data_IF_114492974851
#
_entry.id   IF_114492974851
#
_cell.length_a   1.000
_cell.length_b   1.000
_cell.length_c   1.000
_cell.angle_alpha   90.00
_cell.angle_beta   90.00
_cell.angle_gamma   90.00
#
_symmetry.space_group_name_H-M   'P 1'
#
loop_
_entity.id
_entity.type
_entity.pdbx_description
1 polymer ?
#
# COMPACT_ATOMS: atom_id res chain seq x y z
N UNK A 1 6.39 49.35 73.20
CA UNK A 1 7.20 47.56 73.98
C UNK A 1 7.07 46.43 72.96
N UNK A 2 7.63 45.87 73.19
CA UNK A 2 8.24 44.76 72.61
C UNK A 2 7.82 44.03 71.09
N UNK A 3 8.18 43.65 69.99
CA UNK A 3 9.61 43.16 70.05
C UNK A 3 9.35 41.74 69.73
N UNK A 4 9.48 41.08 68.32
CA UNK A 4 9.91 40.00 68.09
C UNK A 4 9.67 39.82 66.60
N UNK A 5 10.73 39.83 65.85
CA UNK A 5 11.47 39.34 64.51
C UNK A 5 11.36 37.68 64.45
N UNK A 6 10.57 36.75 63.74
CA UNK A 6 11.65 35.45 63.04
C UNK A 6 11.59 35.76 61.80
N UNK A 7 12.11 34.93 60.92
CA UNK A 7 12.65 34.80 59.84
C UNK A 7 12.17 33.47 59.20
N UNK A 8 12.02 33.57 57.68
CA UNK A 8 11.78 32.51 56.99
C UNK A 8 10.33 32.50 56.07
N UNK A 9 10.17 32.39 55.17
CA UNK A 9 10.93 32.14 53.40
C UNK A 9 10.19 32.58 51.99
N UNK A 10 10.90 32.80 51.18
CA UNK A 10 10.89 33.05 49.80
C UNK A 10 9.36 31.71 49.30
N UNK A 11 8.38 32.11 48.81
CA UNK A 11 8.15 32.37 47.19
C UNK A 11 7.35 33.31 46.43
N UNK A 12 7.76 34.12 45.28
CA UNK A 12 7.17 34.98 44.57
C UNK A 12 6.64 34.31 43.32
N UNK A 13 5.16 33.98 43.48
CA UNK A 13 4.18 34.00 42.13
C UNK A 13 4.09 34.83 41.61
N UNK A 14 4.47 35.17 39.90
CA UNK A 14 4.35 35.94 39.27
C UNK A 14 3.31 35.60 38.28
N UNK A 15 2.15 36.46 37.96
CA UNK A 15 1.25 36.45 36.85
C UNK A 15 1.30 36.42 35.54
N UNK A 16 1.08 35.63 34.75
CA UNK A 16 1.40 35.29 33.17
C UNK A 16 -0.08 35.13 32.82
N UNK A 17 -0.44 36.38 32.04
CA UNK A 17 -1.49 36.76 30.84
C UNK A 17 -1.63 35.49 29.88
N UNK A 18 -2.63 35.03 29.58
CA UNK A 18 -2.87 33.92 28.72
C UNK A 18 -3.49 35.01 27.23
N UNK A 19 -2.79 34.39 26.18
CA UNK A 19 -3.33 35.04 25.21
C UNK A 19 -3.73 33.89 24.42
N UNK A 20 -5.48 33.82 24.26
CA UNK A 20 -6.19 33.30 23.34
C UNK A 20 -5.67 33.34 22.03
N UNK A 21 -4.96 32.63 21.08
CA UNK A 21 -4.78 32.67 19.64
C UNK A 21 -5.67 31.39 19.24
N UNK A 22 -6.98 32.38 18.53
CA UNK A 22 -7.89 31.12 17.60
C UNK A 22 -6.87 31.19 16.08
N UNK A 23 -6.56 29.51 16.09
CA UNK A 23 -6.00 29.13 14.90
C UNK A 23 -7.49 28.96 13.75
N UNK A 24 -7.92 29.31 12.83
CA UNK A 24 -8.74 28.92 11.99
C UNK A 24 -7.58 27.86 10.68
N UNK A 25 -7.48 26.88 11.55
CA UNK A 25 -6.65 25.66 11.03
C UNK A 25 -7.50 25.37 9.44
N UNK A 26 -6.36 25.77 8.36
CA UNK A 26 -6.36 25.66 6.71
C UNK A 26 -6.03 23.88 7.28
N UNK A 27 -6.67 23.17 7.08
CA UNK A 27 -6.09 21.47 7.48
C UNK A 27 -5.47 20.98 6.08
N UNK A 28 -3.88 21.15 6.22
CA UNK A 28 -2.95 20.77 5.23
C UNK A 28 -3.43 19.18 5.52
N UNK A 29 -3.60 18.11 4.11
CA UNK A 29 -3.39 17.03 4.39
C UNK A 29 -1.79 16.79 4.92
N UNK A 30 -1.74 16.27 6.15
CA UNK A 30 -0.26 15.29 6.57
C UNK A 30 0.23 15.03 5.30
N UNK A 31 1.02 14.81 4.70
CA UNK A 31 1.88 14.03 3.36
C UNK A 31 2.67 13.15 4.57
N UNK A 32 2.79 12.10 4.76
CA UNK A 32 3.38 10.37 5.14
C UNK A 32 4.59 10.41 4.85
N UNK A 33 5.23 11.08 4.27
CA UNK A 33 6.54 10.76 3.20
C UNK A 33 7.91 9.91 4.35
N UNK A 34 8.48 9.32 3.79
CA UNK A 34 9.51 8.53 4.24
C UNK A 34 9.53 7.72 5.85
N UNK A 35 8.59 8.15 6.56
CA UNK A 35 8.74 7.64 8.29
C UNK A 35 7.62 6.51 8.28
N UNK A 36 6.39 6.56 7.50
CA UNK A 36 5.73 5.13 7.24
C UNK A 36 5.94 4.26 6.03
N UNK A 37 6.41 5.04 5.08
CA UNK A 37 6.31 4.61 3.41
C UNK A 37 8.34 4.28 3.53
N UNK A 38 9.02 3.24 4.23
CA UNK A 38 9.78 2.85 4.95
C UNK A 38 10.96 2.56 3.43
N UNK A 39 10.13 2.14 2.12
CA UNK A 39 10.92 1.48 1.25
C UNK A 39 10.50 2.35 0.20
N UNK A 40 9.83 3.72 0.34
CA UNK A 40 9.88 4.48 -0.63
C UNK A 40 11.42 5.39 -1.06
N UNK A 41 11.73 5.48 -2.54
CA UNK A 41 13.06 5.86 -2.92
C UNK A 41 13.19 7.50 -2.29
N UNK A 42 14.17 7.78 -1.56
CA UNK A 42 14.48 9.36 -1.15
C UNK A 42 14.21 9.86 -2.90
N UNK A 43 14.45 9.63 -3.75
CA UNK A 43 14.40 10.59 -5.23
C UNK A 43 12.74 10.11 -5.69
N UNK A 44 11.92 10.43 -4.66
CA UNK A 44 10.69 10.43 -5.48
C UNK A 44 10.09 11.77 -4.80
N UNK A 45 9.11 11.83 -6.10
CA UNK A 45 8.10 13.05 -5.67
C UNK A 45 6.52 12.38 -5.51
N UNK A 46 6.42 12.48 -4.11
CA UNK A 46 4.67 12.42 -3.80
C UNK A 46 3.87 13.16 -5.12
N UNK A 47 2.97 12.27 -5.73
CA UNK A 47 1.43 12.26 -6.88
C UNK A 47 0.20 12.42 -6.10
N UNK A 48 0.01 11.21 -4.88
CA UNK A 48 -0.91 11.51 -4.09
C UNK A 48 -1.10 10.61 -2.76
N UNK A 49 -1.60 11.28 -1.54
CA UNK A 49 -1.46 10.06 -0.23
C UNK A 49 -2.98 10.65 0.35
N UNK A 50 -3.89 9.62 0.35
CA UNK A 50 -5.23 9.65 0.43
C UNK A 50 -5.55 8.29 1.43
N UNK A 51 -5.99 8.97 2.78
CA UNK A 51 -6.80 8.62 3.04
C UNK A 51 -8.09 8.11 4.02
N UNK A 52 -8.93 8.23 2.66
CA UNK A 52 -10.58 7.95 2.04
C UNK A 52 -11.15 8.30 3.07
N UNK A 53 -11.42 9.52 3.27
CA UNK A 53 -12.31 10.17 4.15
C UNK A 53 -13.25 10.43 3.30
N UNK A 54 -13.67 10.40 1.73
CA UNK A 54 -14.02 10.37 1.21
C UNK A 54 -14.19 9.39 -0.13
N UNK A 55 -14.80 8.68 -1.09
CA UNK A 55 -15.12 8.13 -2.38
C UNK A 55 -13.48 8.87 -3.52
N UNK A 56 -14.50 10.09 -3.32
CA UNK A 56 -13.66 10.71 -4.44
C UNK A 56 -12.80 11.89 -3.59
N UNK A 57 -11.86 12.44 -4.63
CA UNK A 57 -10.93 13.29 -3.95
C UNK A 57 -9.47 13.89 -4.71
N UNK A 58 -9.01 15.13 -4.78
CA UNK A 58 -7.64 15.19 -5.51
C UNK A 58 -7.23 14.04 -6.15
N UNK A 59 -7.75 14.14 -7.46
CA UNK A 59 -7.10 13.09 -8.58
C UNK A 59 -8.06 11.35 -8.45
N UNK A 60 -8.90 11.26 -7.35
CA UNK A 60 -9.21 9.78 -6.78
C UNK A 60 -10.51 10.14 -7.09
N UNK A 61 -11.02 9.00 -8.02
CA UNK A 61 -12.47 8.75 -9.11
C UNK A 61 -13.06 7.38 -8.51
N UNK A 62 -14.67 7.33 -8.37
CA UNK A 62 -15.07 6.33 -8.20
C UNK A 62 -16.11 6.63 -9.20
N UNK A 63 -16.58 5.06 -9.66
CA UNK A 63 -16.99 4.31 -10.69
C UNK A 63 -18.79 3.68 -9.82
N UNK A 64 -18.90 4.08 -8.62
CA UNK A 64 -19.73 3.47 -7.55
C UNK A 64 -19.56 1.97 -7.58
N UNK A 65 -20.95 1.35 -7.21
CA UNK A 65 -20.79 -0.21 -7.05
C UNK A 65 -21.16 -0.15 -5.42
N UNK A 66 -20.74 -1.37 -5.04
CA UNK A 66 -20.93 -1.84 -3.70
C UNK A 66 -18.95 -1.54 -3.10
N UNK A 67 -19.21 -0.08 -3.08
CA UNK A 67 -18.22 0.79 -2.02
C UNK A 67 -18.59 2.03 -1.27
N UNK A 68 -17.98 2.02 -0.25
CA UNK A 68 -17.97 2.95 0.71
C UNK A 68 -16.72 3.48 1.63
N UNK A 69 -17.05 4.44 2.27
CA UNK A 69 -16.25 4.49 3.44
C UNK A 69 -16.62 4.13 4.77
N UNK A 70 -16.07 3.32 5.14
CA UNK A 70 -15.99 2.67 6.17
C UNK A 70 -15.47 2.96 7.32
N UNK A 71 -15.83 2.90 8.78
CA UNK A 71 -15.21 3.13 9.99
C UNK A 71 -14.61 1.73 10.26
N UNK A 72 -13.01 1.89 10.76
CA UNK A 72 -12.22 1.02 11.53
C UNK A 72 -11.20 1.90 12.65
N UNK A 73 -11.37 1.58 14.03
CA UNK A 73 -10.81 2.37 14.20
C UNK A 73 -9.03 1.47 14.59
N UNK A 74 -8.84 0.67 14.18
CA UNK A 74 -7.45 -0.52 13.98
C UNK A 74 -6.53 0.19 12.18
N UNK A 75 -7.24 1.08 11.86
CA UNK A 75 -7.07 1.56 10.75
C UNK A 75 -5.66 2.14 10.64
N UNK A 76 -3.99 1.66 10.56
CA UNK A 76 -2.74 1.89 10.72
C UNK A 76 -2.39 3.28 10.82
N UNK A 77 -3.24 4.21 9.97
CA UNK A 77 -2.80 6.01 9.22
C UNK A 77 -3.70 6.56 9.78
N UNK A 78 -4.94 6.10 8.57
CA UNK A 78 -5.71 7.42 8.31
C UNK A 78 -6.48 7.11 9.75
N UNK A 79 -7.33 8.66 10.15
CA UNK A 79 -8.18 8.54 11.36
C UNK A 79 -9.27 8.00 11.06
N UNK A 80 -9.43 6.86 11.65
CA UNK A 80 -10.89 5.88 11.40
C UNK A 80 -11.12 5.81 10.50
N UNK A 81 -11.14 5.89 9.14
CA UNK A 81 -11.98 6.00 7.89
C UNK A 81 -10.87 5.11 6.69
N UNK A 82 -12.03 4.33 6.09
CA UNK A 82 -10.96 3.40 5.26
C UNK A 82 -11.93 3.00 4.21
N UNK A 83 -11.39 2.89 2.72
CA UNK A 83 -12.60 2.90 1.81
C UNK A 83 -12.42 1.01 1.94
N UNK A 84 -13.74 0.62 1.65
CA UNK A 84 -13.97 -0.61 1.21
C UNK A 84 -15.09 -0.70 0.35
N UNK A 85 -14.15 -2.27 -0.34
CA UNK A 85 -15.23 -3.15 -1.33
C UNK A 85 -15.51 -4.33 -0.78
N UNK A 86 -17.21 -4.24 -1.14
CA UNK A 86 -18.01 -5.04 -0.14
C UNK A 86 -18.39 -6.06 -1.34
N UNK A 87 -17.73 -7.61 -1.00
CA UNK A 87 -18.39 -8.38 -2.21
C UNK A 87 -19.62 -9.10 -1.22
N UNK A 88 -20.89 -9.01 -2.59
CA UNK A 88 -21.98 -9.46 -1.73
C UNK A 88 -22.36 -10.65 -2.07
N UNK A 89 -23.29 -11.26 -1.19
CA UNK A 89 -24.15 -12.46 -2.00
C UNK A 89 -24.63 -12.70 -2.95
N UNK A 90 -23.84 -13.74 -4.05
CA UNK A 90 -24.85 -13.56 -5.17
C UNK A 90 -23.66 -12.75 -6.67
N UNK A 91 -22.92 -11.80 -6.08
CA UNK A 91 -21.78 -11.05 -6.86
C UNK A 91 -20.85 -12.63 -7.39
N UNK A 92 -20.62 -12.99 -9.16
CA UNK A 92 -20.15 -13.53 -10.12
C UNK A 92 -19.02 -13.27 -9.54
N UNK A 93 -18.23 -14.26 -9.72
CA UNK A 93 -16.59 -14.68 -10.25
C UNK A 93 -16.60 -13.85 -11.68
N UNK A 94 -15.12 -13.21 -11.07
CA UNK A 94 -14.51 -12.54 -12.24
C UNK A 94 -14.86 -10.69 -12.72
N UNK A 95 -15.85 -10.25 -11.58
CA UNK A 95 -16.55 -9.25 -11.33
C UNK A 95 -15.63 -8.38 -9.84
N UNK A 96 -15.61 -7.25 -10.04
CA UNK A 96 -15.22 -6.80 -8.97
C UNK A 96 -16.44 -5.78 -8.55
N UNK A 97 -16.88 -5.74 -6.83
CA UNK A 97 -17.74 -4.97 -6.30
C UNK A 97 -17.77 -3.57 -6.51
N UNK A 98 -16.98 -2.92 -6.87
CA UNK A 98 -16.74 -1.65 -7.81
C UNK A 98 -15.27 -1.45 -8.03
N UNK A 99 -15.34 0.01 -8.32
CA UNK A 99 -13.81 0.82 -8.75
C UNK A 99 -13.53 2.18 -8.51
N UNK A 100 -12.69 2.01 -7.84
CA UNK A 100 -12.08 3.10 -7.28
C UNK A 100 -10.81 3.84 -7.57
N UNK A 101 -10.28 4.40 -8.14
CA UNK A 101 -8.71 4.55 -9.17
C UNK A 101 -8.36 6.26 -8.81
N UNK A 102 -7.34 6.17 -9.13
CA UNK A 102 -6.34 7.41 -9.22
C UNK A 102 -5.25 7.64 -10.80
N UNK A 103 -5.71 8.73 -11.23
CA UNK A 103 -4.95 8.45 -12.75
C UNK A 103 -3.69 9.74 -12.45
N UNK A 104 -2.67 9.18 -12.76
CA UNK A 104 -1.47 9.39 -12.86
C UNK A 104 -1.36 11.12 -13.35
N UNK A 105 -0.83 12.69 -12.98
CA UNK A 105 -0.81 13.59 -13.86
C UNK A 105 -0.47 13.96 -15.01
N UNK A 106 0.91 12.83 -15.26
CA UNK A 106 1.72 12.43 -16.57
C UNK A 106 2.12 10.70 -16.14
N UNK A 107 1.92 10.13 -17.28
CA UNK A 107 2.62 8.67 -17.36
C UNK A 107 4.01 8.44 -16.74
N UNK A 108 4.03 7.55 -16.48
CA UNK A 108 5.68 7.15 -16.48
C UNK A 108 6.45 5.96 -16.11
N UNK A 109 7.62 5.74 -16.45
CA UNK A 109 8.23 4.68 -16.43
C UNK A 109 8.48 3.44 -14.99
N UNK A 110 8.50 4.52 -13.94
CA UNK A 110 8.95 4.42 -12.84
C UNK A 110 7.70 4.69 -11.20
N UNK A 111 7.68 4.21 -10.75
CA UNK A 111 6.47 4.18 -9.48
C UNK A 111 6.70 3.68 -8.57
N UNK A 112 6.61 4.13 -7.45
CA UNK A 112 6.22 3.52 -6.08
C UNK A 112 4.73 3.86 -5.41
N UNK A 113 4.37 2.59 -4.79
CA UNK A 113 3.02 2.29 -4.14
C UNK A 113 2.94 1.71 -3.06
N UNK A 114 2.20 2.57 -1.96
CA UNK A 114 2.41 2.03 -0.36
C UNK A 114 1.12 2.05 -0.29
N UNK A 115 0.50 1.01 0.39
CA UNK A 115 -1.21 1.08 0.90
C UNK A 115 -1.19 -0.05 2.26
N UNK A 116 -2.36 -0.02 3.13
CA UNK A 116 -2.42 -0.51 3.97
C UNK A 116 -3.74 -1.93 3.57
N UNK A 117 -3.83 -2.70 3.21
CA UNK A 117 -4.74 -3.19 3.29
C UNK A 117 -5.61 -4.92 4.35
N UNK A 118 -6.94 -4.99 4.19
CA UNK A 118 -7.17 -5.99 5.40
C UNK A 118 -8.33 -6.89 4.33
N UNK A 119 -8.51 -7.99 4.13
CA UNK A 119 -9.56 -8.65 4.32
C UNK A 119 -10.61 -8.43 5.37
N UNK A 120 -11.63 -9.09 5.16
CA UNK A 120 -12.58 -9.30 6.36
C UNK A 120 -12.48 -10.63 7.28
N UNK A 121 -13.12 -10.57 8.40
CA UNK A 121 -12.36 -12.18 9.16
C UNK A 121 -13.74 -12.61 8.33
N UNK A 122 -13.08 -13.75 8.45
CA UNK A 122 -14.39 -14.82 7.49
C UNK A 122 -14.34 -14.61 5.67
N UNK A 123 -13.70 -13.86 5.70
CA UNK A 123 -13.45 -13.86 4.01
C UNK A 123 -13.31 -15.11 3.24
N UNK A 124 -14.77 -15.23 1.94
CA UNK A 124 -14.53 -16.07 1.52
C UNK A 124 -13.78 -15.94 0.53
N UNK A 125 -12.90 -16.69 0.05
CA UNK A 125 -11.99 -16.80 -0.69
C UNK A 125 -12.26 -17.39 -2.05
N UNK A 126 -11.86 -17.40 -3.42
CA UNK A 126 -12.66 -17.94 -4.27
C UNK A 126 -11.88 -19.04 -4.30
N UNK A 127 -12.35 -20.53 -5.24
CA UNK A 127 -12.31 -21.26 -5.73
C UNK A 127 -10.69 -21.89 -6.31
N UNK A 128 -10.72 -20.74 -7.12
CA UNK A 128 -9.19 -20.56 -7.72
C UNK A 128 -7.77 -20.29 -6.99
N UNK A 129 -8.19 -20.20 -5.63
CA UNK A 129 -7.18 -19.83 -4.43
C UNK A 129 -6.75 -18.08 -4.79
N UNK A 130 -7.31 -17.48 -5.17
CA UNK A 130 -7.14 -15.96 -5.83
C UNK A 130 -7.98 -15.06 -5.98
N UNK A 131 -7.57 -13.92 -5.26
CA UNK A 131 -8.98 -12.46 -5.45
C UNK A 131 -7.61 -11.52 -5.46
N UNK A 132 -7.84 -10.50 -6.26
CA UNK A 132 -7.22 -9.61 -6.94
C UNK A 132 -7.36 -8.39 -5.92
N UNK A 133 -6.46 -7.20 -5.63
CA UNK A 133 -6.79 -6.57 -4.25
C UNK A 133 -6.59 -5.24 -5.36
N UNK A 134 -5.33 -4.87 -6.27
CA UNK A 134 -5.25 -3.34 -6.83
C UNK A 134 -4.17 -3.68 -7.67
N UNK A 135 -4.50 -2.92 -8.85
CA UNK A 135 -3.73 -2.90 -10.16
C UNK A 135 -2.70 -1.83 -9.85
N UNK A 136 -1.97 -1.54 -10.96
CA UNK A 136 -0.69 -0.80 -11.33
C UNK A 136 -1.06 -1.05 -13.15
N UNK A 137 -2.01 0.09 -13.21
CA UNK A 137 -2.23 -0.09 -14.97
C UNK A 137 -1.01 1.06 -15.65
N UNK A 138 -0.84 0.65 -16.72
CA UNK A 138 -0.43 1.33 -17.79
C UNK A 138 -1.00 1.86 -19.08
N UNK A 139 -0.99 2.84 -19.62
CA UNK A 139 -1.31 3.61 -20.78
C UNK A 139 -2.25 2.57 -21.76
N UNK A 140 -1.53 1.28 -21.66
CA UNK A 140 -2.40 -0.05 -22.70
C UNK A 140 -3.22 -1.29 -21.74
N UNK A 141 -3.26 -0.95 -20.32
CA UNK A 141 -3.59 -1.84 -19.90
C UNK A 141 -3.49 -2.08 -18.31
N UNK A 142 -3.29 -3.54 -17.98
CA UNK A 142 -3.33 -3.79 -16.44
C UNK A 142 -1.87 -4.70 -16.38
N UNK A 143 -0.82 -4.62 -16.37
CA UNK A 143 0.26 -5.22 -16.66
C UNK A 143 0.79 -6.04 -15.29
N UNK A 144 0.32 -5.16 -13.91
CA UNK A 144 0.68 -5.62 -12.63
C UNK A 144 -0.71 -5.43 -11.99
N UNK A 145 -1.00 -6.57 -11.08
CA UNK A 145 -1.59 -6.34 -10.22
C UNK A 145 -1.44 -7.45 -8.99
N UNK A 146 -1.65 -7.07 -7.36
CA UNK A 146 -1.28 -7.54 -6.29
C UNK A 146 -2.91 -8.51 -6.14
N UNK A 147 -2.55 -9.64 -5.80
CA UNK A 147 -3.81 -10.34 -5.00
C UNK A 147 -3.42 -11.51 -3.56
N UNK A 148 -4.61 -11.60 -2.93
CA UNK A 148 -4.56 -12.68 -1.99
C UNK A 148 -4.94 -13.81 -2.54
N UNK A 149 -3.77 -14.93 -2.31
CA UNK A 149 -3.06 -15.89 -2.54
C UNK A 149 -3.79 -17.18 -0.98
N UNK A 150 -4.02 -18.05 -1.80
CA UNK A 150 -4.19 -19.55 -0.45
C UNK A 150 -5.96 -19.98 -0.81
N UNK A 151 -5.89 -21.29 0.01
CA UNK A 151 -6.92 -22.17 -0.42
C UNK A 151 -7.67 -21.46 0.70
N UNK A 152 -9.44 -21.67 0.57
CA UNK A 152 -10.17 -21.45 2.29
C UNK A 152 -9.63 -22.01 3.20
N UNK A 153 -10.23 -21.04 4.18
CA UNK A 153 -9.57 -21.78 5.62
C UNK A 153 -8.09 -22.25 5.76
N UNK A 154 -7.21 -22.07 4.67
CA UNK A 154 -5.32 -22.09 4.75
C UNK A 154 -4.82 -20.65 4.90
N UNK A 155 -3.19 -20.78 5.10
CA UNK A 155 -2.35 -20.12 5.56
C UNK A 155 -2.64 -18.92 4.01
N UNK A 156 -2.84 -17.65 4.18
CA UNK A 156 -3.11 -16.80 2.58
C UNK A 156 -2.04 -15.70 2.97
N UNK A 157 -1.62 -15.64 1.44
CA UNK A 157 -0.66 -14.67 1.11
C UNK A 157 -0.81 -14.04 0.19
N UNK A 158 0.01 -12.88 0.22
CA UNK A 158 -0.07 -11.75 -1.02
C UNK A 158 0.97 -12.29 -2.19
N UNK A 159 0.22 -12.07 -3.40
CA UNK A 159 1.04 -12.20 -4.57
C UNK A 159 0.63 -11.18 -5.24
N UNK A 160 1.82 -10.93 -6.53
CA UNK A 160 1.64 -9.92 -8.05
C UNK A 160 1.50 -11.24 -8.66
N UNK A 161 1.11 -10.71 -9.96
CA UNK A 161 1.08 -10.96 -11.03
C UNK A 161 1.48 -10.24 -12.26
N UNK A 162 2.21 -10.62 -13.28
CA UNK A 162 2.98 -10.05 -14.20
C UNK A 162 2.01 -10.12 -15.41
N UNK A 163 0.88 -9.70 -15.97
CA UNK A 163 0.31 -9.67 -16.70
C UNK A 163 0.55 -9.01 -18.46
N UNK A 164 1.19 -10.10 -19.27
CA UNK A 164 1.54 -9.45 -20.63
C UNK A 164 1.49 -10.83 -21.77
N UNK A 165 1.70 -10.72 -22.78
CA UNK A 165 0.83 -11.64 -23.33
C UNK A 165 2.54 -11.99 -24.28
N UNK A 166 3.60 -11.14 -24.30
CA UNK A 166 4.93 -11.08 -25.43
C UNK A 166 6.10 -10.87 -24.80
N UNK A 167 6.04 -10.70 -23.33
CA UNK A 167 7.20 -10.38 -22.60
C UNK A 167 7.83 -11.43 -21.96
N UNK A 168 9.02 -11.59 -22.46
CA UNK A 168 10.26 -12.79 -21.87
C UNK A 168 11.09 -12.61 -20.76
N UNK A 169 11.28 -13.37 -19.98
CA UNK A 169 11.80 -13.01 -18.65
C UNK A 169 12.00 -14.32 -18.26
N UNK A 170 12.81 -15.17 -19.09
CA UNK A 170 13.29 -16.38 -18.87
C UNK A 170 15.07 -16.49 -18.42
N UNK A 171 15.33 -15.39 -18.22
CA UNK A 171 16.68 -14.82 -17.46
C UNK A 171 16.42 -14.90 -16.24
N UNK A 172 15.12 -14.25 -15.59
CA UNK A 172 15.43 -14.69 -14.22
C UNK A 172 15.85 -15.81 -13.48
N UNK A 173 16.21 -15.79 -12.39
CA UNK A 173 16.71 -16.85 -11.51
C UNK A 173 15.34 -17.38 -10.77
N UNK A 174 15.23 -18.76 -11.29
CA UNK A 174 13.93 -19.46 -10.46
C UNK A 174 13.11 -19.13 -11.57
N UNK A 175 13.09 -18.83 -12.59
CA UNK A 175 11.59 -18.79 -13.82
C UNK A 175 12.15 -19.09 -15.23
N UNK A 176 12.83 -20.29 -15.13
CA UNK A 176 13.09 -20.48 -16.35
C UNK A 176 11.95 -20.59 -17.58
N UNK A 177 12.04 -20.15 -18.80
CA UNK A 177 11.49 -20.18 -19.86
C UNK A 177 9.47 -19.47 -19.75
N UNK A 178 9.88 -18.51 -19.10
CA UNK A 178 8.80 -17.59 -18.82
C UNK A 178 8.70 -16.26 -20.42
N UNK A 179 7.84 -16.55 -20.63
CA UNK A 179 6.95 -15.40 -21.85
C UNK A 179 5.95 -15.30 -21.22
N UNK A 180 5.36 -13.60 -21.54
CA UNK A 180 3.63 -13.46 -21.29
C UNK A 180 3.42 -13.54 -19.53
N UNK A 181 2.34 -14.29 -19.33
CA UNK A 181 1.56 -13.79 -17.87
C UNK A 181 2.05 -14.85 -16.81
N UNK A 182 2.38 -14.52 -15.57
CA UNK A 182 3.22 -15.44 -14.70
C UNK A 182 2.77 -14.66 -13.06
N UNK A 183 3.27 -15.78 -12.54
CA UNK A 183 2.67 -15.47 -11.37
C UNK A 183 4.60 -15.06 -10.14
N UNK A 184 4.26 -14.05 -9.44
CA UNK A 184 5.51 -13.48 -8.24
C UNK A 184 5.00 -13.76 -7.40
N UNK A 185 4.49 -14.48 -6.48
CA UNK A 185 4.07 -15.27 -4.94
C UNK A 185 5.02 -14.74 -4.06
N UNK A 186 4.37 -13.87 -2.67
CA UNK A 186 5.35 -13.41 -1.81
C UNK A 186 6.28 -14.19 -0.78
N UNK A 187 5.02 -15.34 -0.60
CA UNK A 187 5.54 -16.13 0.44
C UNK A 187 5.40 -15.65 2.06
N UNK A 188 5.07 -14.67 2.14
CA UNK A 188 4.61 -13.92 3.21
C UNK A 188 3.18 -14.10 3.51
N UNK A 189 3.13 -14.55 4.90
CA UNK A 189 2.20 -15.03 5.64
C UNK A 189 0.67 -13.54 5.74
N UNK A 190 -0.18 -13.85 5.30
CA UNK A 190 -1.46 -12.65 6.06
C UNK A 190 -2.40 -13.52 6.48
N UNK A 191 -3.32 -12.58 7.53
CA UNK A 191 -4.22 -13.26 7.91
C UNK A 191 -5.85 -12.72 7.56
N UNK A 192 -7.10 -13.06 7.57
CA UNK A 192 -8.00 -11.78 7.48
C UNK A 192 -8.87 -11.66 8.41
N UNK A 193 -8.53 -10.36 9.04
CA UNK A 193 -8.95 -9.61 9.88
C UNK A 193 -7.70 -8.85 10.43
N UNK A 194 -6.62 -8.86 10.12
CA UNK A 194 -5.41 -8.21 10.01
C UNK A 194 -5.24 -7.35 8.95
N UNK A 195 -4.73 -5.66 9.56
CA UNK A 195 -3.87 -4.75 8.43
C UNK A 195 -2.78 -5.60 8.05
N UNK A 196 -2.10 -5.56 6.32
CA UNK A 196 -0.82 -6.04 6.42
C UNK A 196 -0.10 -4.23 4.96
N UNK A 197 1.12 -3.91 5.44
CA UNK A 197 1.31 -2.91 4.88
C UNK A 197 1.95 -3.55 3.49
N UNK A 198 1.35 -3.16 2.06
CA UNK A 198 2.06 -3.29 0.58
C UNK A 198 2.70 -2.14 0.65
N UNK A 199 4.12 -2.50 -0.12
CA UNK A 199 4.78 -1.80 -0.64
C UNK A 199 5.78 -2.29 -2.00
N UNK A 200 5.56 -1.53 -3.22
CA UNK A 200 5.73 -1.82 -4.30
C UNK A 200 6.54 -0.48 -5.01
N UNK A 201 7.61 -1.25 -5.74
CA UNK A 201 8.89 0.05 -6.11
C UNK A 201 8.82 -0.66 -7.20
N UNK A 202 8.82 -0.36 -9.00
CA UNK A 202 8.91 -1.04 -9.93
C UNK A 202 9.50 0.49 -10.76
N UNK A 203 10.49 -0.70 -12.00
CA UNK A 203 11.07 0.63 -13.40
C UNK A 203 10.84 -0.18 -13.92
N UNK A 204 10.28 0.37 -15.46
CA UNK A 204 9.99 -0.62 -16.21
C UNK A 204 11.69 -0.49 -17.04
N UNK A 205 11.67 -2.03 -17.53
CA UNK A 205 13.55 -1.71 -18.72
C UNK A 205 13.13 -0.79 -19.86
N UNK A 206 14.19 -0.20 -20.24
CA UNK A 206 14.50 0.93 -21.16
C UNK A 206 14.42 0.20 -22.37
N UNK A 207 14.43 -1.55 -22.87
CA UNK A 207 13.71 -1.77 -23.75
C UNK A 207 13.24 -3.18 -23.62
N UNK A 208 12.08 -3.77 -24.42
CA UNK A 208 11.53 -5.29 -24.02
C UNK A 208 12.61 -6.00 -23.95
N UNK A 209 13.64 -5.93 -23.80
CA UNK A 209 14.89 -7.36 -24.12
C UNK A 209 15.94 -6.68 -23.06
N UNK A 210 16.21 -5.49 -22.59
CA UNK A 210 17.26 -4.83 -22.31
C UNK A 210 17.22 -5.72 -21.04
N UNK A 211 16.66 -6.09 -20.17
CA UNK A 211 16.85 -6.63 -18.77
C UNK A 211 17.55 -5.37 -17.54
N UNK A 212 16.63 -4.43 -17.60
CA UNK A 212 17.59 -3.51 -16.52
C UNK A 212 16.39 -2.86 -15.88
N UNK A 213 15.16 -3.44 -16.42
CA UNK A 213 13.68 -2.82 -15.31
C UNK A 213 14.06 -3.64 -13.77
N UNK A 214 12.95 -2.64 -12.89
CA UNK A 214 13.35 -3.16 -11.47
C UNK A 214 11.89 -3.39 -10.94
N UNK A 215 11.65 -4.42 -9.97
CA UNK A 215 10.59 -4.67 -9.23
C UNK A 215 10.83 -5.28 -8.04
N UNK A 216 10.27 -4.56 -7.37
CA UNK A 216 10.46 -5.06 -5.77
C UNK A 216 9.05 -4.83 -4.97
N UNK A 217 8.92 -5.60 -4.12
CA UNK A 217 7.63 -5.43 -3.72
C UNK A 217 7.78 -6.18 -2.25
N UNK A 218 7.49 -5.28 -0.96
CA UNK A 218 7.46 -5.74 0.74
C UNK A 218 5.39 -6.12 1.10
N UNK A 219 5.80 -6.50 2.28
CA UNK A 219 4.78 -7.20 2.54
C UNK A 219 4.86 -7.06 4.24
N UNK A 220 4.32 -6.50 5.02
CA UNK A 220 4.79 -5.83 6.55
C UNK A 220 6.49 -5.01 7.15
N UNK A 221 7.07 -4.57 5.66
CA UNK A 221 8.09 -4.24 5.60
C UNK A 221 9.10 -5.38 5.65
N UNK A 222 8.51 -6.56 4.76
CA UNK A 222 9.76 -7.52 4.40
C UNK A 222 9.71 -7.56 3.14
N UNK A 223 10.98 -7.54 2.76
CA UNK A 223 11.39 -7.80 1.02
C UNK A 223 10.74 -9.25 1.07
N UNK A 224 9.61 -9.19 0.15
CA UNK A 224 8.97 -10.13 -0.81
C UNK A 224 9.59 -10.74 -1.89
N UNK A 225 10.06 -9.79 -2.70
CA UNK A 225 10.10 -10.10 -4.47
C UNK A 225 11.37 -8.89 -4.40
N UNK A 226 12.39 -9.56 -5.37
CA UNK A 226 13.24 -8.43 -6.19
C UNK A 226 13.70 -9.16 -7.30
N UNK A 227 13.17 -8.23 -8.25
CA UNK A 227 14.19 -8.52 -9.31
C UNK A 227 14.84 -7.17 -10.46
N UNK A 228 16.09 -6.74 -10.68
CA UNK A 228 16.59 -6.39 -10.92
C UNK A 228 17.18 -6.21 -12.20
N UNK A 229 16.58 -7.27 -12.86
CA UNK A 229 16.96 -7.44 -14.51
C UNK A 229 15.72 -7.58 -15.30
N UNK A 230 14.51 -7.46 -14.73
CA UNK A 230 13.35 -7.84 -15.34
C UNK A 230 12.94 -7.31 -16.74
N UNK A 231 12.00 -7.42 -17.62
CA UNK A 231 11.74 -6.64 -18.81
C UNK A 231 10.71 -6.67 -18.87
N UNK A 232 9.69 -5.44 -19.23
CA UNK A 232 8.95 -5.39 -19.32
C UNK A 232 8.36 -4.54 -20.56
N UNK A 233 7.07 -4.14 -20.91
CA UNK A 233 6.71 -3.82 -22.25
C UNK A 233 6.22 -2.82 -22.00
N UNK A 234 6.75 -1.34 -22.96
CA UNK A 234 6.91 -0.63 -23.05
C UNK A 234 5.77 0.83 -22.44
N UNK A 235 4.47 0.60 -22.52
CA UNK A 235 3.69 0.98 -21.98
C UNK A 235 3.83 1.91 -21.14
N UNK A 236 3.63 3.26 -20.59
CA UNK A 236 3.86 4.03 -19.32
C UNK A 236 2.93 3.85 -18.20
N UNK A 237 3.29 3.13 -17.07
CA UNK A 237 2.22 3.49 -15.69
C UNK A 237 1.39 4.58 -16.07
N UNK A 238 0.57 4.79 -15.90
CA UNK A 238 -0.70 5.77 -16.08
C UNK A 238 -1.68 5.69 -14.64
N UNK A 239 -2.35 5.01 -14.27
CA UNK A 239 -3.29 5.12 -12.72
C UNK A 239 -2.98 3.65 -11.98
N UNK A 240 -3.81 3.96 -10.84
CA UNK A 240 -3.72 3.06 -9.51
C UNK A 240 -5.29 2.79 -9.25
N UNK A 241 -5.52 1.70 -10.29
CA UNK A 241 -6.82 1.23 -9.81
C UNK A 241 -7.33 -0.01 -9.20
N UNK A 242 -7.93 0.80 -8.12
CA UNK A 242 -8.65 -0.26 -6.86
C UNK A 242 -9.90 -0.79 -7.01
N UNK A 243 -9.19 -2.17 -8.14
CA UNK A 243 -10.49 -2.73 -8.35
C UNK A 243 -10.79 -4.43 -7.97
N UNK A 244 -10.78 -4.56 -6.85
CA UNK A 244 -10.75 -6.19 -6.43
C UNK A 244 -11.69 -7.18 -7.21
N UNK A 245 -11.06 -8.11 -7.97
CA UNK A 245 -11.98 -9.49 -8.69
C UNK A 245 -12.00 -10.44 -7.68
N UNK A 246 -12.98 -10.85 -7.56
CA UNK A 246 -13.28 -12.49 -6.75
C UNK A 246 -13.03 -13.79 -8.07
N UNK A 247 -11.83 -13.98 -8.09
CA UNK A 247 -11.54 -15.32 -8.65
C UNK A 247 -11.62 -15.07 -10.29
N UNK A 248 -12.13 -15.82 -10.84
CA UNK A 248 -12.57 -15.73 -12.54
C UNK A 248 -12.88 -16.64 -12.72
N UNK A 249 -13.02 -17.96 -12.05
CA UNK A 249 -13.68 -19.54 -12.65
C UNK A 249 -14.66 -19.59 -11.53
N UNK A 250 -16.18 -19.16 -12.80
CA UNK A 250 -17.16 -19.50 -12.33
C UNK A 250 -17.43 -19.41 -10.57
N UNK A 251 -19.33 -19.87 -10.26
CA UNK A 251 -19.45 -19.78 -8.95
C UNK A 251 -19.88 -18.33 -8.80
N UNK A 252 -20.78 -17.80 -7.32
CA UNK A 252 -20.83 -16.61 -6.35
C UNK A 252 -20.50 -16.46 -5.37
N UNK A 253 -20.08 -15.42 -5.01
CA UNK A 253 -20.28 -15.19 -3.57
C UNK A 253 -21.06 -15.36 -2.28
N UNK A 254 -21.15 -16.26 -1.51
CA UNK A 254 -21.94 -17.06 -0.54
C UNK A 254 -22.24 -16.72 0.71
N UNK A 255 -21.18 -16.06 1.21
CA UNK A 255 -21.20 -15.51 2.91
C UNK A 255 -20.20 -13.81 2.56
N UNK A 256 -20.90 -13.05 2.36
CA UNK A 256 -20.12 -11.53 2.17
C UNK A 256 -18.83 -11.25 3.08
N UNK A 257 -18.48 -10.48 2.50
CA UNK A 257 -16.68 -10.00 3.10
C UNK A 257 -16.64 -8.71 2.46
N UNK A 258 -15.31 -7.85 3.75
CA UNK A 258 -14.94 -6.72 3.08
C UNK A 258 -13.14 -6.89 2.15
N UNK A 259 -13.30 -6.31 1.18
CA UNK A 259 -11.54 -5.82 1.18
C UNK A 259 -11.77 -3.99 1.72
N UNK A 260 -11.08 -3.89 2.93
CA UNK A 260 -10.60 -2.94 3.10
C UNK A 260 -9.06 -2.23 3.23
N UNK A 261 -9.28 -0.55 3.06
CA UNK A 261 -8.02 -0.02 2.14
C UNK A 261 -8.01 1.00 2.66
N UNK A 262 -6.38 1.28 4.00
CA UNK A 262 -5.93 2.70 4.34
C UNK A 262 -5.03 3.52 4.02
N UNK A 263 -4.66 4.27 3.32
CA UNK A 263 -3.81 4.96 2.96
C UNK A 263 -3.24 4.52 1.64
N UNK A 264 -3.79 5.67 0.44
CA UNK A 264 -3.39 5.26 -0.53
C UNK A 264 -1.84 6.00 -0.94
N UNK A 265 -0.68 5.73 -0.81
CA UNK A 265 0.31 6.54 -1.26
C UNK A 265 1.24 6.08 -2.94
N UNK A 266 1.03 7.26 -3.66
CA UNK A 266 1.73 6.93 -4.96
C UNK A 266 2.82 8.55 -5.15
N UNK A 267 4.06 7.60 -5.48
CA UNK A 267 5.02 8.81 -6.07
C UNK A 267 6.16 8.65 -6.90
N UNK A 268 6.44 8.87 -7.63
CA UNK A 268 7.02 9.15 -9.01
C UNK A 268 8.54 8.88 -8.34
N UNK A 269 9.48 8.24 -8.73
CA UNK A 269 11.11 8.67 -8.62
C UNK A 269 11.60 9.47 -9.50
N UNK A 270 12.68 10.32 -8.97
CA UNK A 270 13.29 11.21 -10.61
C UNK A 270 14.27 10.36 -11.49
N UNK A 271 13.68 9.17 -11.49
CA UNK A 271 14.57 8.70 -12.78
C UNK A 271 15.96 8.52 -12.75
N UNK A 272 17.34 9.09 -12.09
CA UNK A 272 18.14 8.78 -12.09
C UNK A 272 19.10 7.29 -12.19
N UNK A 273 20.09 7.12 -13.10
CA UNK A 273 20.61 5.94 -12.90
C UNK A 273 21.31 5.50 -11.58
N UNK A 274 20.34 5.57 -10.46
CA UNK A 274 20.72 5.53 -8.80
C UNK A 274 20.47 4.24 -8.74
N UNK A 275 21.93 3.01 -8.00
CA UNK A 275 21.92 2.30 -7.47
C UNK A 275 21.07 2.73 -6.27
N UNK A 276 19.65 3.51 -6.11
CA UNK A 276 18.84 3.47 -5.58
C UNK A 276 18.07 2.11 -4.74
N UNK A 277 19.29 1.68 -3.42
CA UNK A 277 18.54 0.54 -2.67
C UNK A 277 17.51 1.58 -1.96
N UNK A 278 16.71 1.38 -2.18
CA UNK A 278 16.02 1.26 -0.28
C UNK A 278 16.38 0.90 0.35
N UNK A 279 16.19 1.81 1.84
CA UNK A 279 17.18 1.56 3.21
C UNK A 279 17.01 0.06 3.14
N UNK A 280 18.01 -1.05 3.10
CA UNK A 280 17.72 -2.06 3.83
C UNK A 280 16.94 -1.76 5.25
N UNK A 281 15.87 -3.89 5.47
CA UNK A 281 16.06 -3.67 6.65
C UNK A 281 16.65 -3.15 7.85
N UNK A 282 15.49 -2.07 8.80
CA UNK A 282 16.55 -1.37 10.15
C UNK A 282 17.12 -2.72 10.49
N UNK A 283 18.55 -2.16 10.76
CA UNK A 283 19.38 -2.82 11.68
C UNK A 283 18.57 -4.00 12.81
N UNK A 284 18.41 -4.78 13.00
CA UNK A 284 17.45 -5.64 14.61
C UNK A 284 18.51 -4.84 15.45
N UNK A 285 17.44 -4.85 15.99
CA UNK A 285 17.37 -3.93 17.71
C UNK A 285 18.37 -4.40 18.49
N UNK A 286 19.60 -3.83 18.94
CA UNK A 286 20.82 -4.57 19.45
C UNK A 286 20.40 -3.85 20.73
N UNK A 287 19.86 -5.79 21.61
CA UNK A 287 19.51 -6.29 22.75
C UNK A 287 20.67 -5.86 23.78
N UNK A 288 20.69 -4.39 24.06
CA UNK A 288 21.24 -3.97 25.09
C UNK A 288 21.30 -4.99 26.61
N UNK A 289 22.04 -5.77 26.50
CA UNK A 289 22.56 -6.70 27.64
C UNK A 289 21.43 -6.08 29.08
N UNK A 290 20.68 -6.06 29.25
CA UNK A 290 20.35 -5.85 30.79
C UNK A 290 21.64 -6.83 32.10
N UNK A 291 22.02 -5.69 32.67
CA UNK A 291 22.88 -6.34 33.77
C UNK A 291 21.39 -6.77 34.86
N UNK A 292 20.90 -7.63 35.32
CA UNK A 292 20.24 -7.99 36.65
C UNK A 292 20.88 -7.33 37.42
N UNK A 293 20.07 -6.74 38.37
CA UNK A 293 20.33 -6.21 39.51
C UNK A 293 20.89 -6.99 40.61
#
# INVERSE_FOLDING_TARGET
MNGNTKLLACRRLAISMALLSIWLGVSTPLSYGAGVWTNEPASASQITDWGFSTLTGPGWGDEGGSVSIGSDSSAPLSPSTVLQHQFYVGMPAGISPGNTWYLFPQPSPEVYLGFWWKASVGFQQHGSNRTKIVFLSDTGGNPLFFYMGGAQGSSYYIGMQHQNSDICNDHLSGYPGICGTWDIPSGATIYPGQWAKIELYVKKSTTRTSKDGILRYWVNGVLAREFTTMNFGQNLFSSVPIVPIWGGVGGTVTTPGTFSYDHMHVSIPSGGASNDQPPGPPAAPTIKNVTAP
#
